data_IF_012956778266
#
_entry.id   IF_012956778266
#
_cell.length_a   1.000
_cell.length_b   1.000
_cell.length_c   1.000
_cell.angle_alpha   90.00
_cell.angle_beta   90.00
_cell.angle_gamma   90.00
#
_symmetry.space_group_name_H-M   'P 1'
#
loop_
_entity.id
_entity.type
_entity.pdbx_description
1 polymer ?
#
# COMPACT_ATOMS: atom_id res chain seq x y z
N UNK A 1 15.76 -3.78 17.97
CA UNK A 1 15.20 -3.26 17.37
C UNK A 1 14.25 -2.15 18.35
N UNK A 2 13.74 -0.72 17.62
CA UNK A 2 13.39 0.38 18.84
C UNK A 2 12.16 0.18 18.97
N UNK A 3 11.60 -0.62 17.74
CA UNK A 3 10.04 -0.88 18.61
C UNK A 3 9.68 -1.96 19.49
N UNK A 4 10.52 -3.03 19.34
CA UNK A 4 10.82 -4.10 20.35
C UNK A 4 11.43 -4.13 21.71
N UNK A 5 11.76 -2.67 21.99
CA UNK A 5 12.03 -2.21 22.82
C UNK A 5 11.20 -1.62 23.82
N UNK A 6 10.17 -0.85 23.52
CA UNK A 6 9.12 -0.09 23.18
C UNK A 6 7.45 -1.12 23.46
N UNK A 7 7.92 -2.35 22.90
CA UNK A 7 6.29 -3.35 22.83
C UNK A 7 7.32 -4.99 22.88
N UNK A 8 6.12 -5.65 23.85
CA UNK A 8 6.10 -6.50 23.82
C UNK A 8 6.41 -7.75 22.52
N UNK A 9 5.77 -7.14 21.51
CA UNK A 9 5.78 -7.58 20.48
C UNK A 9 6.56 -7.46 19.58
N UNK A 10 6.63 -8.50 18.72
CA UNK A 10 7.62 -8.55 17.19
C UNK A 10 7.63 -7.50 16.29
N UNK A 11 8.65 -6.98 15.92
CA UNK A 11 8.47 -5.82 15.23
C UNK A 11 7.72 -6.39 13.65
N UNK A 12 7.19 -5.96 13.06
CA UNK A 12 6.60 -6.18 11.75
C UNK A 12 7.04 -5.88 10.45
N UNK A 13 8.23 -5.21 11.01
CA UNK A 13 9.33 -4.75 9.83
C UNK A 13 10.57 -4.76 10.54
N UNK A 14 11.37 -4.25 9.58
CA UNK A 14 12.67 -4.28 10.02
C UNK A 14 13.42 -3.66 9.02
N UNK A 15 14.50 -3.05 9.24
CA UNK A 15 15.21 -1.60 8.47
C UNK A 15 15.99 -0.85 8.79
N UNK A 16 17.11 -0.29 8.43
CA UNK A 16 17.67 1.01 8.75
C UNK A 16 17.16 2.30 8.32
N UNK A 17 16.25 2.66 9.33
CA UNK A 17 15.21 3.46 9.31
C UNK A 17 16.23 5.20 9.40
N UNK A 18 16.25 6.25 8.45
CA UNK A 18 16.99 8.02 8.69
C UNK A 18 15.86 8.60 8.85
N UNK A 19 15.23 9.63 9.98
CA UNK A 19 14.74 10.71 9.59
C UNK A 19 15.19 12.01 10.33
N UNK A 20 15.46 12.87 9.22
CA UNK A 20 15.54 13.96 9.25
C UNK A 20 14.99 15.59 9.24
N UNK A 21 15.05 16.64 9.69
CA UNK A 21 13.76 17.47 9.61
C UNK A 21 14.22 18.45 10.58
N UNK A 22 13.58 19.93 10.41
CA UNK A 22 13.25 20.68 11.81
C UNK A 22 11.55 20.91 12.16
N UNK A 23 11.73 21.12 13.14
CA UNK A 23 10.22 21.16 14.09
C UNK A 23 10.24 22.47 14.92
N UNK A 24 9.30 23.52 15.13
CA UNK A 24 9.15 23.91 16.01
C UNK A 24 7.87 24.17 17.01
N UNK A 25 7.99 24.32 17.75
CA UNK A 25 6.69 24.54 18.98
C UNK A 25 6.84 25.40 19.99
N UNK A 26 5.76 26.05 20.48
CA UNK A 26 5.59 26.46 21.59
C UNK A 26 4.37 26.03 22.69
N UNK A 27 4.70 26.14 23.97
CA UNK A 27 3.81 25.56 25.27
C UNK A 27 4.59 25.26 26.17
N UNK A 28 4.03 25.22 27.40
CA UNK A 28 4.05 24.26 28.76
C UNK A 28 3.65 23.34 29.06
N UNK A 29 2.66 22.56 28.22
CA UNK A 29 2.13 21.51 27.99
C UNK A 29 2.08 20.62 27.09
N UNK A 30 2.14 19.27 27.20
CA UNK A 30 2.73 18.01 26.24
C UNK A 30 1.45 18.41 25.15
N UNK A 31 0.02 18.18 25.37
CA UNK A 31 -0.80 18.59 24.62
C UNK A 31 -0.75 20.06 23.59
N UNK A 32 -0.62 20.82 24.37
CA UNK A 32 -0.56 22.27 23.57
C UNK A 32 1.07 21.75 22.73
N UNK A 33 2.39 21.53 23.27
CA UNK A 33 3.56 21.37 22.22
C UNK A 33 3.10 20.60 21.22
N UNK A 34 2.20 19.46 21.27
CA UNK A 34 1.67 18.47 20.02
C UNK A 34 1.03 19.54 19.09
N UNK A 35 -0.06 20.00 19.50
CA UNK A 35 -1.13 20.73 18.58
C UNK A 35 -0.59 22.34 18.45
N UNK A 36 0.76 22.63 18.62
CA UNK A 36 1.53 23.80 18.35
C UNK A 36 3.01 23.49 17.17
N UNK A 37 2.96 22.05 16.87
CA UNK A 37 4.02 21.63 16.81
C UNK A 37 4.26 22.02 14.93
N UNK A 38 5.09 22.62 14.74
CA UNK A 38 5.14 22.75 13.02
C UNK A 38 6.50 22.51 12.48
N UNK A 39 6.75 21.85 11.49
CA UNK A 39 7.95 22.18 10.32
C UNK A 39 7.96 21.32 9.41
N UNK A 40 8.89 20.18 8.96
CA UNK A 40 9.06 19.53 8.02
C UNK A 40 10.22 18.48 8.27
N UNK A 41 9.94 17.24 7.78
CA UNK A 41 10.65 15.90 7.65
C UNK A 41 10.98 15.45 6.80
N UNK A 42 11.84 14.57 6.75
CA UNK A 42 12.22 13.65 5.78
C UNK A 42 12.34 12.26 5.98
N UNK A 43 11.71 11.06 6.00
CA UNK A 43 11.81 9.72 6.30
C UNK A 43 12.47 8.77 5.10
N UNK A 44 13.54 8.07 5.08
CA UNK A 44 13.91 7.06 4.63
C UNK A 44 14.17 6.00 5.51
N UNK A 45 13.51 4.44 4.63
CA UNK A 45 13.69 3.61 5.37
C UNK A 45 14.35 2.51 4.10
N UNK A 46 15.84 2.10 4.23
CA UNK A 46 16.64 1.24 3.39
C UNK A 46 16.63 -0.40 4.43
N UNK A 47 16.95 -1.13 3.17
CA UNK A 47 17.75 -2.65 3.75
C UNK A 47 16.62 -3.19 4.24
N UNK A 48 15.02 -3.14 4.03
CA UNK A 48 14.38 -3.97 4.94
C UNK A 48 13.17 -4.87 4.41
N UNK A 49 12.57 -5.64 5.44
CA UNK A 49 11.55 -6.52 5.19
C UNK A 49 10.21 -6.13 5.72
N UNK A 50 8.83 -6.54 5.14
CA UNK A 50 7.78 -6.55 5.79
C UNK A 50 8.12 -8.07 6.25
N UNK A 51 7.45 -8.82 7.97
CA UNK A 51 8.05 -9.88 8.51
C UNK A 51 6.95 -11.14 8.22
N UNK A 52 7.51 -11.99 7.60
CA UNK A 52 6.21 -13.64 8.24
C UNK A 52 4.68 -13.17 6.77
N UNK A 53 5.09 -12.38 5.70
CA UNK A 53 4.54 -12.44 4.49
C UNK A 53 5.35 -11.61 3.57
N UNK A 54 5.08 -12.69 2.23
CA UNK A 54 5.86 -12.52 1.17
C UNK A 54 5.02 -11.64 0.03
N UNK A 55 4.68 -10.63 -0.31
CA UNK A 55 3.85 -9.89 -1.02
C UNK A 55 4.04 -10.07 -2.97
N UNK A 56 5.70 -10.05 -2.92
CA UNK A 56 6.41 -10.35 -4.04
C UNK A 56 5.19 -11.73 -4.65
N UNK A 57 5.67 -12.25 -3.79
CA UNK A 57 5.03 -14.04 -3.96
C UNK A 57 3.99 -14.26 -4.16
N UNK A 58 3.11 -13.60 -3.44
CA UNK A 58 1.57 -13.26 -3.70
C UNK A 58 1.07 -12.78 -4.68
N UNK A 59 2.02 -11.68 -5.21
CA UNK A 59 1.53 -10.99 -6.71
C UNK A 59 2.00 -11.89 -8.13
N UNK A 60 2.89 -12.26 -7.87
CA UNK A 60 3.88 -13.07 -9.06
C UNK A 60 3.56 -14.59 -8.95
N UNK A 61 2.32 -14.59 -8.29
CA UNK A 61 1.60 -16.45 -8.36
C UNK A 61 0.40 -16.09 -8.76
N UNK A 62 -0.56 -14.88 -8.45
CA UNK A 62 -1.04 -14.27 -9.51
C UNK A 62 -0.82 -13.57 -10.32
N UNK A 63 -0.39 -13.00 -11.26
CA UNK A 63 0.57 -12.79 -12.32
C UNK A 63 0.16 -13.89 -13.67
N UNK A 64 0.94 -15.02 -12.71
CA UNK A 64 1.21 -16.03 -13.71
C UNK A 64 -0.31 -16.96 -13.54
N UNK A 65 -0.65 -17.14 -12.79
CA UNK A 65 -2.15 -17.67 -13.10
C UNK A 65 -3.50 -16.76 -13.99
N UNK A 66 -3.23 -15.90 -14.36
CA UNK A 66 -3.98 -14.82 -15.20
C UNK A 66 -3.49 -15.13 -16.27
N UNK A 67 -1.91 -15.33 -16.56
CA UNK A 67 -1.03 -15.43 -18.25
C UNK A 67 -1.00 -17.12 -18.11
N UNK A 68 -1.99 -17.95 -17.56
CA UNK A 68 -1.89 -19.58 -17.76
C UNK A 68 -0.70 -20.14 -17.26
N UNK A 69 0.73 -19.47 -16.52
CA UNK A 69 1.66 -19.86 -16.31
C UNK A 69 1.68 -20.55 -14.93
N UNK A 70 3.02 -20.79 -14.31
CA UNK A 70 2.92 -21.81 -13.09
C UNK A 70 5.04 -20.99 -12.46
N UNK A 71 4.76 -20.38 -11.03
CA UNK A 71 5.84 -20.11 -10.60
C UNK A 71 6.25 -21.08 -9.70
N UNK A 72 7.69 -21.49 -10.29
CA UNK A 72 8.08 -22.05 -9.24
C UNK A 72 9.35 -21.86 -9.01
N UNK A 73 9.08 -21.61 -7.83
CA UNK A 73 10.43 -20.94 -7.52
C UNK A 73 10.30 -20.88 -6.05
N UNK A 74 11.30 -20.87 -5.16
CA UNK A 74 11.67 -20.80 -3.60
C UNK A 74 11.90 -19.37 -3.14
N UNK A 75 10.73 -19.15 -2.07
CA UNK A 75 10.88 -17.54 -2.04
C UNK A 75 11.06 -17.49 -0.64
N UNK A 76 11.22 -16.86 0.11
CA UNK A 76 11.79 -16.15 1.50
C UNK A 76 10.59 -15.91 1.82
N UNK A 77 10.18 -16.18 3.38
CA UNK A 77 9.10 -16.02 4.29
C UNK A 77 8.43 -14.65 4.31
N UNK A 78 9.11 -13.22 3.74
CA UNK A 78 9.50 -12.02 3.81
C UNK A 78 9.66 -11.40 3.22
N UNK A 79 8.83 -10.60 2.51
CA UNK A 79 8.92 -9.55 1.84
C UNK A 79 9.98 -8.37 1.72
N UNK A 80 11.05 -8.33 1.09
CA UNK A 80 12.10 -7.61 0.89
C UNK A 80 11.57 -6.35 0.45
N UNK A 81 12.40 -5.15 0.79
CA UNK A 81 11.64 -4.06 -0.21
C UNK A 81 13.11 -3.50 -0.24
N UNK A 82 13.63 -2.16 -1.25
CA UNK A 82 14.47 -1.60 -1.67
C UNK A 82 14.72 -0.20 -0.69
N UNK A 83 13.40 0.23 -1.02
CA UNK A 83 13.53 1.68 0.33
C UNK A 83 11.74 1.74 0.93
N UNK A 84 11.78 2.56 1.32
CA UNK A 84 10.86 3.61 1.65
C UNK A 84 10.91 4.80 1.75
N UNK A 85 10.36 5.78 1.16
CA UNK A 85 10.56 7.17 1.09
C UNK A 85 9.49 8.46 1.16
N UNK A 86 9.20 9.44 2.34
CA UNK A 86 8.06 10.38 2.14
C UNK A 86 9.25 11.20 3.33
N UNK A 87 8.43 12.39 2.45
CA UNK A 87 8.18 14.48 3.01
C UNK A 87 7.02 14.23 3.86
N UNK A 88 7.46 14.97 5.28
CA UNK A 88 6.03 15.24 5.80
C UNK A 88 6.04 16.66 5.92
N UNK A 89 4.76 17.18 5.88
CA UNK A 89 4.43 18.51 6.61
C UNK A 89 3.77 18.00 7.77
N UNK A 90 4.52 19.08 8.74
CA UNK A 90 3.84 18.83 10.16
C UNK A 90 3.04 20.38 10.69
N UNK A 91 1.78 20.22 10.34
CA UNK A 91 1.08 21.65 10.65
C UNK A 91 0.27 21.26 12.02
N UNK A 92 0.10 22.13 12.89
CA UNK A 92 -0.66 22.24 14.28
C UNK A 92 -1.08 21.08 14.62
N UNK A 93 0.59 19.86 14.97
CA UNK A 93 0.63 18.66 15.15
C UNK A 93 -0.42 17.61 14.51
N UNK A 94 -0.60 17.77 12.87
CA UNK A 94 -0.78 16.66 12.08
C UNK A 94 0.18 16.45 11.35
N UNK A 95 0.26 15.77 10.73
CA UNK A 95 1.68 15.64 9.88
C UNK A 95 0.75 14.88 8.56
N UNK A 96 1.23 15.49 7.06
CA UNK A 96 0.79 15.23 6.17
C UNK A 96 1.56 14.90 5.04
N UNK A 97 1.48 13.89 4.18
CA UNK A 97 2.78 13.74 3.00
C UNK A 97 1.88 13.03 1.70
N UNK A 98 2.20 13.60 0.71
CA UNK A 98 1.64 13.15 -0.40
C UNK A 98 2.64 12.33 -1.28
N UNK A 99 3.69 11.94 -0.79
CA UNK A 99 4.75 11.34 -1.71
C UNK A 99 5.43 10.26 -0.68
N UNK A 100 4.66 9.69 -0.33
CA UNK A 100 4.76 7.70 0.27
C UNK A 100 5.45 7.30 -1.09
N UNK A 101 6.54 6.66 -1.08
CA UNK A 101 7.01 5.96 -1.93
C UNK A 101 7.63 4.65 -1.15
N UNK A 102 7.17 3.64 -1.86
CA UNK A 102 7.77 1.98 -1.19
C UNK A 102 8.22 1.20 -2.39
N UNK A 103 9.54 0.91 -2.95
CA UNK A 103 9.87 -0.40 -3.46
C UNK A 103 10.47 -1.18 -3.19
N UNK A 104 9.47 -2.49 -3.89
CA UNK A 104 9.89 -3.56 -3.82
C UNK A 104 9.96 -4.05 -4.91
N UNK A 105 10.87 -5.64 -5.05
CA UNK A 105 10.93 -6.01 -6.07
C UNK A 105 9.91 -6.30 -7.42
N UNK A 106 9.48 -5.69 -8.18
CA UNK A 106 8.61 -5.74 -9.50
C UNK A 106 7.23 -5.06 -9.08
N UNK A 107 6.88 -4.37 -8.10
CA UNK A 107 6.24 -3.08 -7.47
C UNK A 107 6.46 -2.24 -6.69
N UNK A 108 5.78 -1.14 -7.21
CA UNK A 108 5.62 0.07 -6.67
C UNK A 108 4.64 0.99 -6.09
N UNK A 109 4.87 0.98 -5.00
CA UNK A 109 3.49 1.43 -4.26
C UNK A 109 3.63 2.92 -3.46
N UNK A 110 2.93 3.72 -4.34
CA UNK A 110 2.74 4.99 -4.10
C UNK A 110 1.64 5.66 -3.38
N UNK A 111 1.62 6.51 -2.01
CA UNK A 111 0.50 6.35 -1.66
C UNK A 111 0.84 8.50 -0.78
N UNK A 112 -0.29 8.67 -0.15
CA UNK A 112 -0.89 10.11 0.26
C UNK A 112 -1.13 9.80 2.10
N UNK A 113 -1.37 10.25 2.79
CA UNK A 113 -2.09 10.37 3.90
C UNK A 113 -1.42 12.06 5.01
N UNK A 114 -2.62 11.40 6.02
CA UNK A 114 -2.76 12.13 7.47
C UNK A 114 -2.30 11.66 8.63
N UNK A 115 -1.74 11.67 9.51
CA UNK A 115 -1.33 11.62 10.77
C UNK A 115 -1.88 12.71 12.41
N UNK A 116 -2.93 12.36 12.70
CA UNK A 116 -2.73 13.50 13.81
C UNK A 116 -2.10 13.31 15.15
N UNK A 117 -1.10 13.80 15.07
CA UNK A 117 -0.25 13.47 16.70
C UNK A 117 -1.04 13.37 18.31
N UNK A 118 -2.37 14.59 18.25
CA UNK A 118 -3.06 14.19 19.56
C UNK A 118 -4.28 13.36 19.61
N UNK A 119 -4.79 12.82 18.20
CA UNK A 119 -6.27 11.96 18.28
C UNK A 119 -5.33 10.57 18.58
N UNK A 120 -4.15 10.59 17.36
CA UNK A 120 -3.35 9.47 17.33
C UNK A 120 -4.31 8.68 15.66
N UNK A 121 -5.12 9.13 15.01
CA UNK A 121 -6.10 8.98 13.99
C UNK A 121 -5.43 8.77 12.54
N UNK A 122 -4.94 8.28 11.66
CA UNK A 122 -4.65 8.51 10.62
C UNK A 122 -5.58 8.35 9.62
N UNK A 123 -5.84 8.99 7.83
CA UNK A 123 -5.98 8.21 7.11
C UNK A 123 -4.64 7.89 6.05
N UNK A 124 -4.63 6.95 5.36
CA UNK A 124 -3.73 6.97 4.17
C UNK A 124 -4.45 6.54 3.14
N UNK A 125 -4.07 6.95 1.89
CA UNK A 125 -4.45 5.96 0.51
C UNK A 125 -3.14 5.39 -0.37
N UNK A 126 -3.36 4.07 -0.77
CA UNK A 126 -1.99 3.93 -1.31
C UNK A 126 -2.40 3.18 -2.73
N UNK A 127 -1.24 3.09 -3.63
CA UNK A 127 -1.57 2.25 -4.98
C UNK A 127 -0.83 1.95 -5.06
N UNK A 128 -0.62 0.23 -5.57
CA UNK A 128 0.74 -0.84 -5.40
C UNK A 128 0.35 -1.09 -7.26
N UNK A 129 1.68 -0.99 -7.67
CA UNK A 129 1.31 -1.07 -9.40
C UNK A 129 2.28 -2.55 -9.58
N UNK A 130 2.70 -3.16 -10.26
CA UNK A 130 3.11 -4.34 -11.15
C UNK A 130 4.31 -3.53 -11.76
N UNK A 131 6.06 -3.58 -11.73
CA UNK A 131 6.75 -2.86 -12.47
C UNK A 131 7.55 -3.75 -13.19
N UNK A 132 8.34 -3.83 -14.31
CA UNK A 132 8.93 -4.73 -14.92
C UNK A 132 10.35 -4.11 -14.97
N UNK A 133 10.97 -4.48 -13.86
CA UNK A 133 12.16 -4.17 -13.46
C UNK A 133 13.35 -5.09 -13.97
N UNK A 134 14.48 -4.73 -14.17
CA UNK A 134 15.24 -5.89 -13.56
C UNK A 134 15.87 -6.91 -12.39
N UNK A 135 15.54 -6.08 -11.47
CA UNK A 135 14.93 -7.03 -9.97
C UNK A 135 13.83 -7.52 -10.15
N UNK A 136 12.55 -7.45 -10.68
CA UNK A 136 11.15 -8.27 -10.57
C UNK A 136 11.44 -9.35 -10.46
N UNK A 137 10.70 -9.89 -9.37
CA UNK A 137 10.40 -11.25 -9.35
C UNK A 137 9.79 -11.96 -10.15
N UNK A 138 8.97 -11.63 -11.20
CA UNK A 138 8.35 -12.06 -12.34
C UNK A 138 8.47 -11.61 -13.57
N UNK A 139 8.06 -11.91 -14.37
CA UNK A 139 7.80 -10.99 -15.86
C UNK A 139 6.24 -10.73 -15.65
N UNK A 140 5.85 -9.34 -16.14
CA UNK A 140 4.48 -8.68 -16.33
C UNK A 140 4.39 -8.62 -17.35
N UNK A 141 3.08 -9.01 -18.16
CA UNK A 141 2.22 -7.94 -18.77
C UNK A 141 2.13 -6.52 -18.87
N UNK A 142 2.45 -5.54 -20.15
CA UNK A 142 2.49 -4.54 -19.75
C UNK A 142 1.17 -4.03 -19.65
N UNK A 143 0.64 -4.38 -20.15
CA UNK A 143 -1.81 -4.69 -19.60
C UNK A 143 -1.81 -4.51 -18.32
N UNK A 144 -0.93 -5.48 -17.21
CA UNK A 144 -1.20 -5.44 -16.05
C UNK A 144 -0.21 -4.75 -14.97
N UNK A 145 0.76 -3.84 -15.81
CA UNK A 145 1.73 -2.92 -15.25
C UNK A 145 0.88 -1.48 -15.09
N UNK A 146 -0.05 -1.38 -16.06
CA UNK A 146 -0.80 -0.19 -15.78
C UNK A 146 -2.37 -0.05 -14.61
N UNK A 147 -2.32 -1.05 -13.97
CA UNK A 147 -3.61 -1.44 -13.56
C UNK A 147 -3.01 -1.32 -12.34
N UNK A 148 -3.93 -0.28 -11.42
CA UNK A 148 -3.55 -0.10 -9.62
C UNK A 148 -3.96 -0.74 -8.95
N UNK A 149 -3.62 -1.03 -8.14
CA UNK A 149 -4.57 -2.04 -6.70
C UNK A 149 -4.51 -1.10 -5.39
N UNK A 150 -5.45 -0.13 -5.39
CA UNK A 150 -5.95 0.81 -4.35
C UNK A 150 -6.05 0.02 -3.27
N UNK A 151 -5.20 0.85 -1.79
CA UNK A 151 -5.66 0.00 -0.33
C UNK A 151 -6.16 1.84 0.01
N UNK A 152 -7.23 2.15 0.83
CA UNK A 152 -6.94 2.68 1.71
C UNK A 152 -7.35 2.10 3.41
N UNK A 153 -6.14 3.08 3.74
CA UNK A 153 -6.08 2.71 5.41
C UNK A 153 -6.77 3.70 6.34
N UNK A 154 -7.32 4.04 6.88
CA UNK A 154 -7.70 4.84 8.03
C UNK A 154 -8.23 3.82 9.61
N UNK A 155 -7.91 5.07 10.81
CA UNK A 155 -8.28 4.44 12.24
C UNK A 155 -7.24 4.87 13.04
N UNK A 156 -7.29 4.73 14.47
CA UNK A 156 -6.78 4.93 15.65
C UNK A 156 -5.43 4.05 15.62
N UNK A 157 -4.45 4.79 16.12
CA UNK A 157 -2.96 3.31 15.73
C UNK A 157 -3.08 2.31 17.35
N UNK A 158 -4.03 2.52 18.24
CA UNK A 158 -4.34 1.72 19.07
C UNK A 158 -5.25 0.62 18.94
N UNK A 159 -5.69 1.07 17.81
CA UNK A 159 -6.95 -0.34 17.38
C UNK A 159 -6.04 -1.66 17.07
N UNK A 160 -7.12 -2.44 16.62
CA UNK A 160 -6.55 -3.77 16.24
C UNK A 160 -6.01 -3.51 14.13
N UNK A 161 -5.35 -3.90 14.19
CA UNK A 161 -4.15 -3.43 12.53
C UNK A 161 -5.33 -4.54 11.53
N UNK A 162 -5.53 -5.40 11.85
CA UNK A 162 -6.22 -6.26 11.00
C UNK A 162 -7.56 -5.26 10.13
N UNK A 163 -8.50 -4.26 11.18
CA UNK A 163 -9.11 -3.37 10.44
C UNK A 163 -8.65 -2.15 9.73
N UNK A 164 -7.37 -1.68 9.93
CA UNK A 164 -7.04 -0.28 9.59
C UNK A 164 -6.99 -0.80 7.85
N UNK A 165 -6.85 -1.72 7.07
CA UNK A 165 -6.46 -1.35 5.74
C UNK A 165 -7.60 -1.85 5.42
N UNK A 166 -8.12 -1.60 3.85
CA UNK A 166 -9.13 -2.32 3.09
C UNK A 166 -8.82 -1.91 1.73
N UNK A 167 -9.25 -2.60 0.65
CA UNK A 167 -8.84 -2.84 -0.95
C UNK A 167 -10.21 -2.05 -1.47
N UNK A 168 -9.84 -0.72 -2.22
CA UNK A 168 -10.67 -0.09 -2.90
C UNK A 168 -11.29 -0.09 -4.10
N UNK A 169 -12.62 -1.06 -4.04
CA UNK A 169 -12.89 -1.72 -4.86
C UNK A 169 -13.91 -0.74 -5.87
N UNK A 170 -13.99 0.66 -5.57
CA UNK A 170 -14.21 1.58 -6.24
C UNK A 170 -12.96 2.23 -7.15
N UNK A 171 -12.46 2.69 -6.32
CA UNK A 171 -10.67 2.86 -7.36
C UNK A 171 -9.91 2.13 -8.02
N UNK A 172 -10.40 0.84 -7.92
CA UNK A 172 -10.12 -0.26 -8.94
C UNK A 172 -10.79 -0.16 -9.40
N UNK A 173 -12.38 -0.30 -9.69
CA UNK A 173 -13.08 -0.46 -10.76
C UNK A 173 -13.18 0.79 -11.77
N UNK A 174 -12.41 1.97 -11.36
CA UNK A 174 -12.24 3.11 -12.02
C UNK A 174 -10.71 2.83 -12.62
N UNK A 175 -9.77 2.33 -12.25
CA UNK A 175 -8.71 1.75 -12.75
C UNK A 175 -8.96 0.66 -13.85
N UNK A 176 -9.28 0.15 -13.68
CA UNK A 176 -9.98 -1.19 -14.68
C UNK A 176 -10.82 -0.33 -15.77
N UNK A 177 -12.02 0.45 -15.85
CA UNK A 177 -12.16 1.11 -17.17
C UNK A 177 -11.75 2.05 -17.60
N UNK A 178 -10.79 2.65 -16.95
CA UNK A 178 -9.91 3.40 -17.79
C UNK A 178 -9.35 2.43 -18.69
N UNK A 179 -8.22 1.63 -17.93
CA UNK A 179 -7.22 0.80 -19.04
C UNK A 179 -8.07 0.16 -19.96
N UNK A 180 -9.51 -0.35 -19.97
CA UNK A 180 -10.17 -1.00 -21.05
C UNK A 180 -10.19 0.64 -22.21
N UNK A 181 -11.06 2.08 -21.31
CA UNK A 181 -10.78 2.93 -22.51
C UNK A 181 -9.97 3.36 -23.06
N UNK A 182 -8.89 3.14 -22.71
CA UNK A 182 -7.09 3.26 -23.21
C UNK A 182 -6.84 2.35 -24.81
N UNK A 183 -7.70 1.23 -24.12
CA UNK A 183 -7.57 0.27 -25.56
C UNK A 183 -8.60 0.05 -26.26
N UNK A 184 -9.92 0.16 -25.89
CA UNK A 184 -11.01 0.17 -26.76
C UNK A 184 -11.07 1.30 -27.74
N UNK A 185 -10.46 2.00 -27.53
CA UNK A 185 -11.32 3.98 -26.86
C UNK A 185 -12.05 4.63 -26.13
N UNK A 186 -12.40 5.41 -26.70
CA UNK A 186 -14.05 5.93 -25.67
C UNK A 186 -15.25 5.23 -25.71
N UNK A 187 -15.35 3.82 -26.21
CA UNK A 187 -16.34 3.49 -26.52
C UNK A 187 -16.64 2.69 -25.24
N UNK A 188 -16.20 2.80 -24.36
CA UNK A 188 -17.06 1.90 -23.23
C UNK A 188 -18.14 2.00 -23.24
N UNK A 189 -19.06 0.98 -23.17
CA UNK A 189 -20.51 1.05 -22.90
C UNK A 189 -20.85 0.80 -21.47
N UNK A 190 -21.97 1.59 -20.80
CA UNK A 190 -22.66 1.55 -20.28
C UNK A 190 -22.48 0.23 -19.55
N UNK A 191 -23.35 -0.26 -19.94
CA UNK A 191 -23.46 -1.82 -19.69
C UNK A 191 -22.10 -2.73 -19.90
N UNK A 192 -20.88 -2.77 -20.29
CA UNK A 192 -19.65 -2.84 -19.63
C UNK A 192 -18.58 -2.52 -18.02
N UNK A 193 -19.41 -1.19 -17.90
CA UNK A 193 -18.80 -0.33 -16.80
C UNK A 193 -19.91 -1.68 -16.03
N UNK A 194 -21.39 -1.67 -15.49
CA UNK A 194 -22.20 -2.25 -14.74
C UNK A 194 -21.92 -3.82 -14.51
N UNK A 195 -21.43 -4.43 -15.72
CA UNK A 195 -21.15 -5.76 -15.49
C UNK A 195 -19.25 -5.74 -14.93
N UNK A 196 -18.40 -4.76 -15.29
CA UNK A 196 -17.12 -4.57 -14.43
C UNK A 196 -17.61 -4.32 -12.88
N UNK A 197 -18.82 -3.61 -12.50
CA UNK A 197 -18.33 -3.04 -11.05
C UNK A 197 -19.81 -4.40 -10.32
N UNK A 198 -20.79 -5.27 -10.85
CA UNK A 198 -21.13 -6.51 -10.51
C UNK A 198 -20.25 -7.72 -9.85
N UNK A 199 -18.61 -7.65 -10.90
CA UNK A 199 -17.90 -8.13 -10.58
C UNK A 199 -16.52 -8.24 -9.53
N UNK A 200 -16.43 -6.71 -9.60
CA UNK A 200 -15.80 -6.21 -8.51
C UNK A 200 -16.68 -6.24 -7.26
N UNK A 201 -17.45 -5.88 -7.21
CA UNK A 201 -18.27 -6.22 -6.11
C UNK A 201 -18.36 -7.52 -5.55
N UNK A 202 -17.76 -9.03 -5.81
CA UNK A 202 -17.36 -10.20 -5.17
C UNK A 202 -16.12 -10.37 -4.70
N UNK A 203 -15.05 -9.36 -4.61
CA UNK A 203 -13.73 -8.97 -4.52
C UNK A 203 -13.91 -8.85 -3.20
N UNK A 204 -13.21 -9.59 -2.02
CA UNK A 204 -13.14 -9.02 -0.67
C UNK A 204 -12.10 -7.74 -0.51
N UNK A 205 -13.18 -7.16 0.40
CA UNK A 205 -12.03 -5.63 0.75
C UNK A 205 -11.35 -5.78 2.04
N UNK A 206 -11.07 -6.99 2.47
CA UNK A 206 -10.51 -7.11 3.95
C UNK A 206 -9.11 -7.58 3.11
N UNK A 207 -8.13 -6.90 4.03
CA UNK A 207 -6.56 -6.77 4.03
C UNK A 207 -5.47 -8.24 4.99
N UNK A 208 -6.40 -8.38 5.81
CA UNK A 208 -6.15 -9.24 6.85
C UNK A 208 -5.34 -10.45 7.00
N UNK A 209 -5.55 -11.59 7.65
CA UNK A 209 -4.86 -12.68 7.38
C UNK A 209 -6.24 -13.74 6.49
N UNK A 210 -5.67 -14.39 5.61
CA UNK A 210 -6.36 -14.96 4.90
C UNK A 210 -6.98 -14.45 3.76
N UNK A 211 -7.28 -12.74 3.85
CA UNK A 211 -7.67 -11.88 2.62
C UNK A 211 -6.96 -11.77 1.39
N UNK A 212 -5.54 -11.72 1.61
CA UNK A 212 -4.71 -12.03 0.89
C UNK A 212 -5.44 -12.84 -0.81
N UNK A 213 -5.48 -14.11 -0.25
CA UNK A 213 -6.09 -15.25 -0.99
C UNK A 213 -7.35 -14.53 -2.00
N UNK A 214 -8.50 -14.22 -0.80
CA UNK A 214 -9.34 -14.10 -1.15
C UNK A 214 -9.74 -13.11 -2.56
N UNK A 215 -8.54 -12.13 -2.21
CA UNK A 215 -8.55 -10.79 -3.12
C UNK A 215 -7.99 -11.48 -4.08
N UNK A 216 -6.81 -12.48 -4.27
CA UNK A 216 -5.90 -12.76 -5.14
C UNK A 216 -7.72 -13.62 -6.35
N UNK A 217 -8.11 -14.30 -5.56
CA UNK A 217 -9.34 -15.16 -6.05
C UNK A 217 -10.63 -14.30 -6.89
N UNK A 218 -10.61 -13.48 -6.03
CA UNK A 218 -11.34 -12.44 -6.96
C UNK A 218 -10.75 -11.39 -7.84
N UNK A 219 -9.87 -10.79 -7.39
CA UNK A 219 -9.20 -10.58 -9.13
C UNK A 219 -8.96 -11.96 -10.40
N UNK A 220 -8.93 -13.17 -9.77
CA UNK A 220 -8.47 -13.64 -10.90
C UNK A 220 -9.80 -14.10 -11.79
N UNK A 221 -11.22 -14.25 -10.93
CA UNK A 221 -12.59 -14.06 -12.07
C UNK A 221 -12.84 -13.30 -12.53
N UNK A 222 -12.25 -11.84 -12.08
CA UNK A 222 -12.40 -10.94 -13.50
C UNK A 222 -12.23 -11.00 -14.19
N UNK A 223 -10.74 -11.66 -14.53
CA UNK A 223 -9.92 -11.56 -16.10
C UNK A 223 -10.23 -12.15 -16.66
N UNK A 224 -10.85 -13.65 -15.96
CA UNK A 224 -11.36 -15.08 -16.86
C UNK A 224 -12.68 -14.47 -17.49
#
# INVERSE_FOLDING_TARGET
>A
PLIETFSEEEAPLRGRFNLDGALTTQGNRRDVLTSNLNGELTARLNDGAILRTNISREMCELVAQLEGQQVEREWHPDTRFERFEATFQVRNGVVESDDLLITLPGINVQGEGDFNLNSLNFTTQANARLVDTADAACQVNPRLQQLSLPVSCEGHVGDDKAQWCRFDRTAFEASVVDLLRNEAGSRVEEELEERIGESIDRIDERLGEGAGQELRDGIRRLFN
#
